data_IF_417621728868
#
_entry.id   IF_417621728868
#
_cell.length_a   1.000
_cell.length_b   1.000
_cell.length_c   1.000
_cell.angle_alpha   90.00
_cell.angle_beta   90.00
_cell.angle_gamma   90.00
#
_symmetry.space_group_name_H-M   'P 1'
#
loop_
_entity.id
_entity.type
_entity.pdbx_description
1 polymer ?
#
# COMPACT_ATOMS: atom_id res chain seq x y z
N UNK A 1 3.01 -8.36 19.65
CA UNK A 1 3.11 -9.13 18.68
C UNK A 1 3.94 -8.42 17.88
N UNK A 2 4.86 -9.39 16.70
CA UNK A 2 6.05 -8.45 15.66
C UNK A 2 5.94 -9.68 14.64
N UNK A 3 5.75 -9.30 13.78
CA UNK A 3 6.09 -10.17 12.23
C UNK A 3 7.26 -9.75 11.38
N UNK A 4 7.76 -10.86 10.69
CA UNK A 4 8.51 -10.85 10.50
C UNK A 4 8.20 -10.61 8.74
N UNK A 5 6.87 -10.41 8.32
CA UNK A 5 6.28 -10.53 7.07
C UNK A 5 6.21 -8.91 6.19
N UNK A 6 6.39 -8.08 7.03
CA UNK A 6 7.07 -7.04 6.44
C UNK A 6 8.29 -6.22 6.24
N UNK A 7 8.73 -5.09 7.70
CA UNK A 7 10.04 -4.91 7.55
C UNK A 7 11.13 -5.78 7.01
N UNK A 8 11.19 -7.54 7.57
CA UNK A 8 11.97 -7.98 7.21
C UNK A 8 12.22 -8.83 5.76
N UNK A 9 10.86 -8.67 4.90
CA UNK A 9 10.83 -9.20 3.64
C UNK A 9 10.04 -10.44 3.49
N UNK A 10 9.82 -10.95 5.02
CA UNK A 10 10.00 -12.47 4.58
C UNK A 10 7.91 -12.87 5.18
N UNK A 11 7.73 -12.18 4.12
CA UNK A 11 5.91 -12.53 4.05
C UNK A 11 5.47 -14.43 3.72
N UNK A 12 6.17 -14.88 2.76
CA UNK A 12 5.94 -16.31 2.24
C UNK A 12 6.45 -16.95 3.27
N UNK A 13 7.78 -17.05 4.43
CA UNK A 13 7.76 -17.51 6.31
C UNK A 13 6.93 -17.81 6.72
N UNK A 14 5.74 -16.86 6.80
CA UNK A 14 4.66 -17.27 7.89
C UNK A 14 5.30 -17.19 9.47
N UNK A 15 6.34 -16.40 10.09
CA UNK A 15 6.77 -16.19 10.99
C UNK A 15 6.40 -15.21 11.55
N UNK A 16 6.35 -15.13 13.04
CA UNK A 16 6.08 -13.74 13.86
C UNK A 16 6.60 -14.43 15.08
N UNK A 17 6.50 -13.42 16.15
CA UNK A 17 6.83 -13.69 17.60
C UNK A 17 6.10 -12.46 18.42
N UNK A 18 5.64 -13.45 19.55
CA UNK A 18 5.15 -12.40 20.47
C UNK A 18 5.75 -12.55 21.70
N UNK A 19 5.57 -11.49 22.78
CA UNK A 19 6.68 -11.21 23.96
C UNK A 19 5.27 -10.60 24.93
N UNK A 20 5.48 -11.03 26.05
CA UNK A 20 4.74 -10.87 27.39
C UNK A 20 4.87 -11.63 28.59
N UNK A 21 3.80 -11.58 29.33
CA UNK A 21 3.90 -12.06 30.87
C UNK A 21 4.30 -13.23 30.72
N UNK A 22 4.60 -14.38 31.49
CA UNK A 22 4.72 -15.56 31.52
C UNK A 22 3.28 -16.48 31.59
N UNK A 23 2.55 -15.79 32.34
CA UNK A 23 1.32 -16.75 32.64
C UNK A 23 0.22 -16.67 30.65
N UNK A 24 0.28 -15.26 30.50
CA UNK A 24 -0.31 -15.08 28.80
C UNK A 24 0.50 -16.23 28.36
N UNK A 25 2.10 -16.13 27.76
CA UNK A 25 2.58 -17.01 26.88
C UNK A 25 2.66 -18.39 27.20
N UNK A 26 2.41 -19.05 28.48
CA UNK A 26 1.70 -20.53 28.71
C UNK A 26 0.27 -20.62 28.29
N UNK A 27 -0.57 -19.81 28.58
CA UNK A 27 -2.00 -20.36 27.88
C UNK A 27 -1.74 -20.06 26.43
N UNK A 28 -0.76 -19.22 25.39
CA UNK A 28 -1.04 -19.28 24.61
C UNK A 28 -0.13 -20.58 24.00
N UNK A 29 0.87 -21.13 24.54
CA UNK A 29 1.09 -22.01 24.41
C UNK A 29 0.61 -23.33 24.47
N UNK A 30 -0.52 -23.49 25.43
CA UNK A 30 -1.45 -24.35 24.95
C UNK A 30 -2.31 -24.84 24.02
N UNK A 31 -2.72 -23.62 22.84
CA UNK A 31 -3.46 -23.28 22.22
C UNK A 31 -2.57 -23.54 20.53
N UNK A 32 -1.48 -23.43 20.51
CA UNK A 32 -0.45 -23.88 19.48
C UNK A 32 -0.27 -25.00 18.75
N UNK A 33 -0.63 -25.30 17.66
CA UNK A 33 -0.58 -26.62 17.18
C UNK A 33 1.07 -27.32 17.04
N UNK A 34 1.32 -28.48 17.68
CA UNK A 34 2.87 -29.08 17.37
C UNK A 34 3.46 -28.73 16.01
N UNK A 35 4.39 -28.08 15.85
CA UNK A 35 5.12 -28.02 14.46
C UNK A 35 4.41 -26.34 13.81
N UNK A 36 3.99 -25.74 14.19
CA UNK A 36 2.78 -24.74 14.05
C UNK A 36 4.03 -23.94 12.87
N UNK A 37 5.05 -23.89 12.68
CA UNK A 37 5.99 -23.45 12.06
C UNK A 37 7.14 -24.04 11.60
N UNK A 38 7.62 -23.97 10.40
CA UNK A 38 8.30 -25.28 9.79
C UNK A 38 9.80 -24.92 10.10
N UNK A 39 11.18 -25.58 10.39
CA UNK A 39 12.38 -25.62 10.52
C UNK A 39 13.18 -24.82 9.57
N UNK A 40 13.21 -24.62 8.69
CA UNK A 40 13.32 -23.76 7.58
C UNK A 40 12.74 -22.10 7.98
N UNK A 41 11.80 -22.17 8.31
CA UNK A 41 11.40 -20.35 8.19
C UNK A 41 11.87 -19.90 9.66
N UNK A 42 11.77 -20.99 10.95
CA UNK A 42 12.55 -20.14 11.66
C UNK A 42 14.01 -20.16 11.14
N UNK A 43 14.98 -21.04 10.80
CA UNK A 43 16.12 -21.22 10.77
C UNK A 43 16.34 -19.48 9.89
N UNK A 44 15.47 -19.26 8.68
CA UNK A 44 15.76 -17.63 7.89
C UNK A 44 15.31 -16.85 8.41
N UNK A 45 14.66 -16.78 9.54
CA UNK A 45 13.77 -15.57 10.67
C UNK A 45 14.71 -15.48 11.67
N UNK A 46 15.71 -16.71 11.88
CA UNK A 46 16.78 -15.93 13.31
C UNK A 46 18.09 -15.66 11.99
N UNK A 47 18.33 -15.96 11.39
CA UNK A 47 19.47 -15.46 10.28
C UNK A 47 19.33 -14.07 10.13
N UNK A 48 17.57 -13.61 9.36
CA UNK A 48 17.75 -12.27 9.33
C UNK A 48 17.34 -10.96 10.41
N UNK A 49 17.40 -12.05 11.57
CA UNK A 49 17.01 -11.03 13.01
C UNK A 49 18.34 -10.87 13.31
N UNK A 50 19.63 -11.53 13.04
CA UNK A 50 21.19 -11.46 13.76
C UNK A 50 21.42 -10.45 12.78
N UNK A 51 20.82 -9.54 11.44
CA UNK A 51 21.48 -8.74 10.74
C UNK A 51 20.72 -7.33 10.74
N UNK A 52 20.54 -6.55 11.90
CA UNK A 52 19.66 -5.10 12.04
C UNK A 52 19.87 -4.33 11.41
N UNK A 53 21.11 -4.09 10.81
CA UNK A 53 21.43 -3.32 9.51
C UNK A 53 20.93 -3.46 8.16
N UNK A 54 20.86 -4.47 7.89
CA UNK A 54 19.57 -4.59 7.01
C UNK A 54 18.01 -4.49 7.11
N UNK A 55 17.72 -4.82 8.12
CA UNK A 55 16.31 -4.00 8.68
C UNK A 55 16.64 -2.85 8.65
N UNK A 56 17.20 -2.13 9.04
CA UNK A 56 17.25 -0.65 9.67
C UNK A 56 17.52 -0.23 8.28
N UNK A 57 18.49 -0.61 7.35
CA UNK A 57 18.21 0.13 5.40
C UNK A 57 17.19 -0.32 4.87
N UNK A 58 16.19 -0.86 5.12
CA UNK A 58 15.08 -1.52 4.27
C UNK A 58 14.04 -0.52 5.10
N UNK A 59 13.75 -0.12 6.49
CA UNK A 59 13.01 0.61 7.00
C UNK A 59 13.10 2.07 6.14
N UNK A 60 14.93 2.77 6.48
CA UNK A 60 14.96 3.61 6.08
C UNK A 60 14.71 3.91 4.78
N UNK A 61 14.45 3.03 3.63
CA UNK A 61 14.66 3.05 2.27
C UNK A 61 12.84 3.37 2.26
N UNK A 62 12.17 2.34 2.54
CA UNK A 62 10.59 2.74 3.00
C UNK A 62 10.00 4.13 3.39
N UNK A 63 11.02 5.12 4.84
CA UNK A 63 10.45 5.49 5.35
C UNK A 63 11.11 7.09 4.19
N UNK A 64 11.29 7.21 3.31
CA UNK A 64 12.01 7.97 2.46
C UNK A 64 10.84 7.73 1.33
N UNK A 65 10.88 6.46 0.41
CA UNK A 65 10.09 6.56 -0.35
C UNK A 65 8.60 6.85 -0.12
N UNK A 66 7.90 6.80 1.41
CA UNK A 66 7.17 7.45 1.42
C UNK A 66 6.89 8.78 1.97
N UNK A 67 7.93 9.43 1.92
CA UNK A 67 7.90 10.84 2.07
C UNK A 67 7.57 11.76 0.51
N UNK A 68 8.75 10.68 -0.45
CA UNK A 68 8.96 11.30 -1.64
C UNK A 68 6.89 10.98 -2.24
N UNK A 69 6.58 10.03 -2.07
CA UNK A 69 5.64 9.82 -2.90
C UNK A 69 4.26 10.18 -2.27
N UNK A 70 4.51 10.75 -0.72
CA UNK A 70 3.57 12.03 -0.40
C UNK A 70 3.47 12.81 -0.96
N UNK A 71 5.05 13.58 -1.07
CA UNK A 71 4.85 15.19 -1.61
C UNK A 71 4.39 15.07 -2.89
N UNK A 72 4.77 13.61 -3.78
CA UNK A 72 4.42 13.70 -5.27
C UNK A 72 2.95 13.65 -5.17
N UNK A 73 2.26 13.15 -4.23
CA UNK A 73 0.61 12.37 -4.31
C UNK A 73 -0.17 13.95 -3.70
N UNK A 74 0.72 14.89 -2.90
CA UNK A 74 -0.34 16.09 -2.54
C UNK A 74 0.36 17.19 -3.82
N UNK A 75 1.17 16.95 -4.52
CA UNK A 75 1.40 18.29 -5.39
C UNK A 75 0.26 17.75 -6.63
N UNK A 76 -0.43 16.56 -6.40
CA UNK A 76 -1.47 16.47 -7.62
C UNK A 76 -2.41 16.34 -7.34
N UNK A 77 -2.96 16.69 -5.84
CA UNK A 77 -4.16 17.30 -5.42
C UNK A 77 -4.88 15.80 -4.76
N UNK A 78 -4.22 14.60 -4.83
CA UNK A 78 -4.77 13.57 -3.75
C UNK A 78 -4.89 14.06 -1.94
N UNK A 79 -5.76 13.44 -1.86
CA UNK A 79 -5.92 13.72 -0.31
C UNK A 79 -5.32 12.26 0.35
N UNK A 80 -4.58 12.10 1.11
CA UNK A 80 -3.16 11.36 2.01
C UNK A 80 -4.01 10.71 3.26
N UNK A 81 -4.20 9.65 3.81
CA UNK A 81 -4.33 9.38 5.24
C UNK A 81 -2.83 8.92 5.52
N UNK A 82 -3.21 9.74 6.80
CA UNK A 82 -1.39 9.23 7.28
C UNK A 82 -0.88 7.63 7.42
N UNK A 83 0.11 7.46 7.64
CA UNK A 83 1.20 6.22 7.33
C UNK A 83 2.13 5.94 7.86
N UNK A 84 2.41 4.86 8.77
CA UNK A 84 4.05 4.61 9.17
C UNK A 84 3.72 2.72 8.80
N UNK A 85 3.23 2.69 7.78
CA UNK A 85 3.33 1.76 7.02
C UNK A 85 4.42 1.27 5.90
N UNK A 86 4.74 0.30 5.26
CA UNK A 86 4.90 0.01 3.89
C UNK A 86 3.80 0.30 2.37
N UNK A 87 2.38 0.99 3.10
CA UNK A 87 1.83 1.09 2.08
C UNK A 87 1.34 2.84 2.46
N UNK A 88 0.32 3.59 1.19
CA UNK A 88 -0.17 4.81 1.22
C UNK A 88 -1.59 4.50 1.24
N UNK A 89 -2.51 5.06 1.47
CA UNK A 89 -4.02 5.08 1.46
C UNK A 89 -4.23 6.72 0.82
N UNK A 90 -4.42 6.53 -0.59
CA UNK A 90 -5.00 8.12 -1.04
C UNK A 90 -6.20 8.05 -1.59
N UNK A 91 -6.84 9.55 -1.86
CA UNK A 91 -7.90 8.98 -2.95
C UNK A 91 -8.13 10.26 -3.52
N UNK A 92 -8.35 11.00 -4.74
CA UNK A 92 -8.70 12.17 -5.21
C UNK A 92 -9.01 12.97 -4.17
N UNK A 93 -8.59 14.39 -4.37
CA UNK A 93 -9.36 16.04 -4.01
C UNK A 93 -11.18 15.62 -4.77
N UNK A 94 -11.92 16.75 -4.12
CA UNK A 94 -13.18 16.98 -5.07
C UNK A 94 -13.23 17.32 -6.07
N UNK A 95 -12.38 18.41 -6.22
CA UNK A 95 -11.86 19.22 -7.56
C UNK A 95 -11.17 17.77 -8.39
N UNK A 96 -10.41 17.32 -7.55
CA UNK A 96 -9.18 16.29 -8.84
C UNK A 96 -10.53 15.22 -9.22
N UNK A 97 -11.57 14.53 -8.33
CA UNK A 97 -13.01 14.07 -8.47
C UNK A 97 -13.32 14.12 -9.74
N UNK A 98 -13.59 15.97 -9.86
CA UNK A 98 -14.40 15.75 -10.72
C UNK A 98 -14.24 15.98 -11.99
N UNK A 99 -12.75 16.15 -12.31
CA UNK A 99 -12.27 16.47 -13.63
C UNK A 99 -11.71 15.14 -13.62
N UNK A 100 -11.09 14.02 -13.25
CA UNK A 100 -11.46 12.54 -13.56
C UNK A 100 -12.54 11.92 -13.85
N UNK A 101 -13.63 12.25 -13.05
CA UNK A 101 -14.72 11.51 -13.61
C UNK A 101 -15.27 12.40 -14.92
N UNK A 102 -15.14 13.48 -14.97
CA UNK A 102 -15.29 13.89 -16.61
C UNK A 102 -14.72 13.49 -17.84
N UNK A 103 -13.10 13.00 -17.19
CA UNK A 103 -12.41 12.76 -18.08
C UNK A 103 -13.00 10.99 -18.67
N UNK A 104 -13.43 10.19 -17.51
CA UNK A 104 -13.10 8.63 -17.09
C UNK A 104 -14.76 8.83 -18.48
N UNK A 105 -16.00 9.55 -18.06
CA UNK A 105 -17.07 9.34 -18.72
C UNK A 105 -16.33 9.71 -20.47
N UNK A 106 -15.92 10.60 -21.11
CA UNK A 106 -15.51 10.89 -21.99
C UNK A 106 -14.63 10.40 -22.43
N UNK A 107 -13.76 9.09 -21.96
CA UNK A 107 -13.46 7.89 -21.65
C UNK A 107 -13.92 6.57 -22.36
N UNK A 108 -15.21 6.80 -21.94
CA UNK A 108 -16.24 5.56 -22.38
C UNK A 108 -16.55 4.93 -21.47
N UNK A 109 -15.88 5.17 -20.24
CA UNK A 109 -16.02 4.21 -18.66
C UNK A 109 -17.59 4.75 -18.53
N UNK A 110 -18.54 3.42 -18.28
CA UNK A 110 -19.29 3.24 -17.02
C UNK A 110 -19.29 3.18 -15.80
N UNK A 111 -19.51 4.59 -15.39
CA UNK A 111 -18.95 4.55 -14.22
C UNK A 111 -20.69 5.54 -13.48
N UNK A 112 -20.72 5.13 -12.54
CA UNK A 112 -22.02 5.12 -11.38
C UNK A 112 -21.37 5.47 -10.25
N UNK A 113 -22.51 6.04 -9.77
CA UNK A 113 -21.88 6.58 -8.06
C UNK A 113 -21.26 7.98 -7.98
N UNK A 114 -20.52 8.48 -7.05
CA UNK A 114 -20.35 9.57 -6.69
C UNK A 114 -18.83 10.25 -7.47
N UNK A 115 -18.35 11.28 -7.12
CA UNK A 115 -17.77 11.28 -8.41
C UNK A 115 -16.15 10.55 -7.74
N UNK A 116 -16.38 10.88 -6.47
CA UNK A 116 -14.67 10.63 -5.87
C UNK A 116 -14.50 8.94 -5.84
N UNK A 117 -15.78 8.39 -5.97
CA UNK A 117 -15.93 6.62 -6.71
C UNK A 117 -15.17 6.85 -8.10
N UNK A 118 -16.34 7.58 -8.65
CA UNK A 118 -15.66 7.20 -10.42
C UNK A 118 -14.51 7.80 -10.45
N UNK A 119 -14.45 8.74 -10.10
CA UNK A 119 -12.75 8.81 -10.08
C UNK A 119 -11.65 7.84 -9.34
N UNK A 120 -11.75 7.49 -8.97
CA UNK A 120 -10.61 6.64 -7.84
C UNK A 120 -10.94 5.30 -8.86
N UNK A 121 -12.23 4.91 -9.58
CA UNK A 121 -12.25 3.65 -10.51
C UNK A 121 -11.41 3.78 -11.63
N UNK A 122 -11.43 5.64 -12.11
CA UNK A 122 -10.51 6.00 -13.66
C UNK A 122 -9.30 5.70 -13.20
N UNK A 123 -8.88 6.11 -11.74
CA UNK A 123 -7.33 5.77 -11.79
C UNK A 123 -6.88 4.30 -11.36
N UNK A 124 -7.66 3.43 -10.65
CA UNK A 124 -7.43 2.06 -10.73
C UNK A 124 -6.97 1.78 -11.94
N UNK A 125 -7.89 1.58 -12.69
CA UNK A 125 -8.02 1.42 -14.11
C UNK A 125 -7.03 1.64 -14.94
N UNK A 126 -6.95 2.78 -15.05
CA UNK A 126 -5.41 3.18 -15.82
C UNK A 126 -4.26 2.73 -15.15
N UNK A 127 -3.90 2.13 -13.42
CA UNK A 127 -2.77 1.36 -13.12
C UNK A 127 -2.73 0.51 -13.27
N UNK A 128 -3.90 -0.61 -13.50
CA UNK A 128 -4.08 -1.83 -13.73
C UNK A 128 -3.80 -1.76 -15.38
N UNK A 129 -3.90 -1.20 -16.67
CA UNK A 129 -3.64 -0.88 -17.20
C UNK A 129 -2.32 -1.10 -18.06
N UNK A 130 -1.64 -0.13 -16.87
CA UNK A 130 -0.22 -0.44 -17.25
C UNK A 130 0.38 -1.40 -16.51
N UNK A 131 -0.23 -2.27 -15.96
CA UNK A 131 0.26 -3.61 -15.19
C UNK A 131 1.04 -3.16 -13.73
N UNK A 132 0.02 -2.24 -13.40
CA UNK A 132 0.73 -1.83 -11.88
C UNK A 132 -0.39 -1.70 -11.19
N UNK A 133 0.19 -3.21 -10.29
CA UNK A 133 -1.43 -3.50 -9.51
C UNK A 133 -0.99 -2.98 -8.16
N UNK A 134 -2.48 -2.35 -8.09
CA UNK A 134 -3.15 -1.84 -6.66
C UNK A 134 -4.06 -2.31 -5.82
N UNK A 135 -4.40 -2.27 -4.60
CA UNK A 135 -5.55 -3.06 -3.57
C UNK A 135 -6.72 -1.66 -3.87
N UNK A 136 -7.37 -1.98 -4.66
CA UNK A 136 -9.27 -1.47 -4.86
C UNK A 136 -9.37 -1.04 -3.63
N UNK A 137 -10.19 -0.22 -3.23
CA UNK A 137 -11.05 0.51 -2.09
C UNK A 137 -11.83 1.24 -2.38
N UNK A 138 -12.20 1.67 -3.79
CA UNK A 138 -13.15 2.37 -4.80
C UNK A 138 -14.36 2.43 -3.94
N UNK A 139 -14.47 0.85 -4.02
CA UNK A 139 -16.18 1.01 -3.08
C UNK A 139 -15.98 0.60 -1.79
N UNK A 140 -15.70 1.24 -1.24
CA UNK A 140 -15.71 0.82 0.33
C UNK A 140 -16.56 1.88 1.06
N UNK A 141 -17.27 1.57 1.69
CA UNK A 141 -18.57 2.48 1.87
C UNK A 141 -17.81 3.63 2.85
N UNK A 142 -16.90 3.06 3.56
CA UNK A 142 -16.48 4.50 4.56
C UNK A 142 -14.93 5.15 3.78
N UNK A 143 -14.67 4.88 2.52
CA UNK A 143 -13.32 5.17 2.12
C UNK A 143 -13.89 5.42 0.25
N UNK A 144 -14.72 5.96 -0.37
CA UNK A 144 -15.29 6.14 -1.58
C UNK A 144 -14.12 6.48 -2.19
N UNK A 145 -14.10 5.97 -3.65
CA UNK A 145 -12.61 6.37 -4.48
C UNK A 145 -11.30 6.15 -4.27
N UNK A 146 -10.81 5.33 -2.68
CA UNK A 146 -9.64 5.23 -2.08
C UNK A 146 -8.78 3.92 -2.78
N UNK A 147 -7.63 4.50 -2.95
CA UNK A 147 -7.01 3.62 -3.79
C UNK A 147 -5.29 3.04 -2.83
N UNK A 148 -5.20 1.98 -2.12
CA UNK A 148 -4.13 1.40 -1.37
C UNK A 148 -2.55 1.37 -2.15
N UNK A 149 -1.65 1.61 -2.13
CA UNK A 149 -0.27 1.76 -2.75
C UNK A 149 0.71 1.38 -2.08
N UNK A 150 0.86 -0.12 -2.64
CA UNK A 150 2.45 -0.58 -1.80
C UNK A 150 3.66 0.26 -2.15
N UNK A 151 4.89 0.71 -1.30
CA UNK A 151 5.83 1.74 -1.70
C UNK A 151 6.78 0.38 -2.23
N UNK A 152 7.15 0.30 -3.69
CA UNK A 152 8.25 -0.97 -4.15
C UNK A 152 9.60 -0.15 -4.57
N UNK A 153 10.59 -0.20 -4.79
CA UNK A 153 11.56 0.48 -5.49
C UNK A 153 11.49 1.95 -5.55
N UNK A 154 12.52 2.62 -5.50
CA UNK A 154 12.75 3.89 -6.52
C UNK A 154 12.55 3.96 -7.82
N UNK A 155 12.73 3.01 -8.88
CA UNK A 155 12.04 2.86 -9.97
C UNK A 155 10.58 2.52 -10.36
N UNK A 156 10.14 1.60 -9.80
CA UNK A 156 8.99 1.48 -9.56
C UNK A 156 7.90 2.52 -9.05
N UNK A 157 8.46 3.18 -7.98
CA UNK A 157 7.63 4.82 -7.41
C UNK A 157 7.95 5.50 -8.26
N UNK A 158 8.73 5.71 -8.76
CA UNK A 158 8.83 7.09 -9.80
C UNK A 158 7.77 6.88 -11.12
N UNK A 159 7.67 5.81 -11.94
CA UNK A 159 7.00 4.58 -12.14
C UNK A 159 5.16 4.84 -12.92
N UNK A 160 5.16 4.81 -11.35
CA UNK A 160 3.36 5.34 -10.57
C UNK A 160 3.93 6.54 -10.46
N UNK A 161 4.37 7.71 -10.08
CA UNK A 161 4.54 9.07 -9.76
C UNK A 161 4.31 9.60 -11.10
N UNK A 162 5.25 9.33 -12.10
CA UNK A 162 4.99 9.84 -13.77
C UNK A 162 3.46 9.16 -14.39
N UNK A 163 3.04 8.04 -14.07
CA UNK A 163 1.56 7.38 -14.49
C UNK A 163 0.41 8.38 -13.84
N UNK A 164 1.08 9.28 -12.88
CA UNK A 164 -0.64 9.46 -11.97
C UNK A 164 -0.35 10.78 -12.22
N UNK A 165 0.88 11.60 -12.85
CA UNK A 165 0.99 12.66 -13.53
C UNK A 165 0.03 12.97 -14.48
N UNK A 166 0.47 12.03 -15.37
CA UNK A 166 -0.28 11.76 -16.71
C UNK A 166 -1.74 11.89 -17.04
N UNK A 167 -2.17 11.30 -15.96
CA UNK A 167 -3.64 10.44 -15.91
C UNK A 167 -3.97 12.32 -15.45
N UNK A 168 -3.88 12.76 -14.33
CA UNK A 168 -3.83 13.90 -13.86
C UNK A 168 -3.98 15.22 -15.00
N UNK A 169 -3.02 15.47 -16.22
CA UNK A 169 -2.86 16.06 -16.89
C UNK A 169 -3.98 15.62 -17.71
N UNK A 170 -4.48 14.73 -18.46
CA UNK A 170 -5.26 14.48 -19.37
C UNK A 170 -6.89 14.92 -18.58
N UNK A 171 -6.93 15.04 -17.41
CA UNK A 171 -7.92 14.99 -16.48
C UNK A 171 -8.56 16.82 -16.74
N UNK A 172 -7.24 17.30 -16.69
CA UNK A 172 -6.92 18.45 -16.72
C UNK A 172 -7.60 19.27 -17.95
N UNK A 173 -7.67 18.69 -19.24
CA UNK A 173 -8.04 19.02 -20.10
C UNK A 173 -9.12 18.43 -20.76
N UNK A 174 -9.68 17.58 -20.21
CA UNK A 174 -11.45 17.09 -20.46
C UNK A 174 -12.23 18.11 -19.97
#
# INVERSE_FOLDING_TARGET
>A
FRTFSKAYGLAGLRVGYGTGSPVLIQVMQKVLLPYHVNAFSLLVAETVYLEPELLKSRVSMIIDERKKMNKALKGMDFRLYPSSTNFIMFLPSEELAFRLAKYGIKQGYKLEGSNELMAGAVVFSQLLGAKILVRDFTKHPALPGAIRLSLGTTEENEKIVALLKEICAKAKEA
#
